data_IF_577548011826
#
_entry.id   IF_577548011826
#
_cell.length_a   1.000
_cell.length_b   1.000
_cell.length_c   1.000
_cell.angle_alpha   90.00
_cell.angle_beta   90.00
_cell.angle_gamma   90.00
#
_symmetry.space_group_name_H-M   'P 1'
#
loop_
_entity.id
_entity.type
_entity.pdbx_description
1 polymer ?
#
# COMPACT_ATOMS: atom_id res chain seq x y z
N UNK A 1 -10.50 -1.13 -9.95
CA UNK A 1 -9.51 -0.32 -8.09
C UNK A 1 -11.04 0.07 -7.37
N UNK A 2 -12.15 -0.95 -7.20
CA UNK A 2 -13.25 -0.05 -5.94
C UNK A 2 -13.37 -1.45 -5.44
N UNK A 3 -12.27 -2.44 -4.87
CA UNK A 3 -12.29 -3.90 -4.34
C UNK A 3 -12.40 -3.37 -2.62
N UNK A 4 -11.36 -2.76 -2.63
CA UNK A 4 -11.17 -1.73 -1.11
C UNK A 4 -11.92 -1.23 -0.64
N UNK A 5 -12.71 -0.43 -1.54
CA UNK A 5 -13.73 0.48 -1.00
C UNK A 5 -15.16 -0.21 -0.77
N UNK A 6 -15.50 -1.12 -1.49
CA UNK A 6 -16.32 -1.98 -1.26
C UNK A 6 -16.34 -2.74 0.30
N UNK A 7 -15.00 -3.09 0.60
CA UNK A 7 -14.65 -3.61 1.51
C UNK A 7 -14.71 -2.68 2.68
N UNK A 8 -15.02 -1.33 2.45
CA UNK A 8 -14.64 -0.22 3.60
C UNK A 8 -13.39 -0.11 4.05
N UNK A 9 -12.27 -0.63 3.15
CA UNK A 9 -10.95 -0.24 3.41
C UNK A 9 -10.20 1.38 3.00
N UNK A 10 -10.15 2.07 4.58
CA UNK A 10 -9.62 3.71 3.76
C UNK A 10 -8.02 3.68 2.89
N UNK A 11 -7.74 3.83 2.03
CA UNK A 11 -6.66 3.34 1.46
C UNK A 11 -6.63 4.65 0.20
N UNK A 12 -5.98 5.75 1.39
CA UNK A 12 -6.23 7.64 0.72
C UNK A 12 -5.51 7.56 -0.53
N UNK A 13 -4.35 6.88 -0.68
CA UNK A 13 -2.99 7.10 -1.60
C UNK A 13 -3.18 5.77 -2.53
N UNK A 14 -4.53 4.75 -2.80
CA UNK A 14 -4.09 3.33 -3.05
C UNK A 14 -3.12 2.45 -3.01
N UNK A 15 -2.72 2.54 -2.24
CA UNK A 15 -1.17 2.13 -1.79
C UNK A 15 -1.33 -0.02 -1.92
N UNK A 16 -2.78 -0.41 -1.14
CA UNK A 16 -3.07 -1.78 -1.39
C UNK A 16 -3.22 -1.99 -2.80
N UNK A 17 -3.72 -1.25 -3.78
CA UNK A 17 -4.22 -1.48 -4.97
C UNK A 17 -3.22 -1.32 -6.30
N UNK A 18 -2.15 -0.24 -5.97
CA UNK A 18 -1.31 -0.22 -6.76
C UNK A 18 0.63 -0.47 -6.89
N UNK A 19 0.57 -0.84 -4.80
CA UNK A 19 1.71 -1.77 -4.57
C UNK A 19 1.38 -3.15 -4.01
N UNK A 20 -0.14 -3.18 -3.05
CA UNK A 20 -0.23 -4.79 -3.02
C UNK A 20 -0.38 -5.22 -3.69
N UNK A 21 -1.32 -5.41 -4.84
CA UNK A 21 -2.10 -6.35 -5.67
C UNK A 21 -1.56 -6.44 -6.85
N UNK A 22 -0.63 -5.44 -7.46
CA UNK A 22 0.09 -5.43 -8.46
C UNK A 22 1.57 -6.08 -8.14
N UNK A 23 1.78 -5.93 -7.05
CA UNK A 23 3.46 -7.01 -6.31
C UNK A 23 2.85 -8.25 -6.09
N UNK A 24 1.92 -8.82 -5.37
CA UNK A 24 1.40 -9.95 -5.53
C UNK A 24 1.35 -10.75 -6.85
N UNK A 25 0.73 -9.65 -7.46
CA UNK A 25 0.57 -10.74 -9.37
C UNK A 25 1.81 -9.99 -9.49
N UNK A 26 2.53 -9.41 -9.89
CA UNK A 26 4.15 -9.24 -10.61
C UNK A 26 4.77 -10.24 -9.71
N UNK A 27 4.88 -10.95 -8.62
CA UNK A 27 5.68 -11.81 -7.96
C UNK A 27 5.42 -13.48 -8.12
N UNK A 28 3.61 -13.35 -7.90
CA UNK A 28 3.53 -14.84 -9.05
C UNK A 28 3.79 -14.64 -10.21
N UNK A 29 3.29 -14.22 -10.79
CA UNK A 29 3.98 -14.33 -12.69
C UNK A 29 5.33 -14.64 -12.84
N UNK A 30 6.17 -14.42 -11.82
CA UNK A 30 7.45 -15.22 -12.30
C UNK A 30 7.20 -16.87 -11.92
N UNK A 31 6.58 -16.96 -10.67
CA UNK A 31 5.95 -18.54 -11.01
C UNK A 31 5.52 -19.30 -12.17
N UNK A 32 4.83 -18.50 -12.93
CA UNK A 32 4.09 -18.74 -14.25
C UNK A 32 5.12 -18.54 -15.50
N UNK A 33 5.93 -17.47 -15.63
CA UNK A 33 6.47 -16.69 -17.14
C UNK A 33 8.04 -17.13 -16.66
N UNK A 34 8.60 -17.67 -15.43
CA UNK A 34 9.78 -17.11 -15.77
C UNK A 34 10.76 -18.37 -16.51
N UNK A 35 11.51 -17.80 -17.28
CA UNK A 35 12.06 -18.91 -18.96
C UNK A 35 13.10 -19.18 -17.89
N UNK A 36 13.96 -20.44 -18.54
CA UNK A 36 15.17 -21.18 -18.13
C UNK A 36 16.28 -20.51 -18.00
N UNK A 37 16.86 -19.38 -19.50
CA UNK A 37 17.37 -18.22 -19.38
C UNK A 37 17.97 -17.60 -18.58
N UNK A 38 16.65 -16.90 -17.95
CA UNK A 38 16.79 -16.22 -17.05
C UNK A 38 16.86 -16.67 -15.57
N UNK A 39 16.36 -18.13 -15.21
CA UNK A 39 16.03 -19.17 -14.38
C UNK A 39 17.97 -19.30 -13.80
N UNK A 40 18.69 -19.80 -15.05
CA UNK A 40 19.86 -20.28 -15.51
C UNK A 40 20.42 -19.07 -14.93
N UNK A 41 20.58 -17.71 -15.97
CA UNK A 41 21.26 -16.45 -15.26
C UNK A 41 21.43 -15.96 -13.85
N UNK A 42 20.28 -16.54 -12.83
CA UNK A 42 19.95 -15.84 -11.74
C UNK A 42 21.11 -16.71 -10.75
N UNK A 43 21.83 -17.83 -11.24
CA UNK A 43 22.70 -18.74 -10.95
C UNK A 43 21.33 -19.54 -9.46
N UNK A 44 20.34 -19.33 -9.00
CA UNK A 44 19.18 -19.81 -8.23
C UNK A 44 18.05 -19.57 -8.98
N UNK A 45 17.19 -20.75 -9.36
CA UNK A 45 15.92 -20.43 -9.54
C UNK A 45 15.79 -21.59 -10.91
N UNK A 46 14.36 -22.15 -10.69
CA UNK A 46 13.39 -22.83 -11.68
C UNK A 46 12.90 -22.21 -12.67
N UNK A 47 12.55 -22.52 -14.03
CA UNK A 47 11.97 -22.31 -15.04
C UNK A 47 10.51 -21.93 -14.58
N UNK A 48 9.74 -21.07 -14.90
CA UNK A 48 7.91 -21.07 -14.15
C UNK A 48 7.05 -22.62 -15.00
N UNK A 49 6.21 -22.52 -14.73
CA UNK A 49 4.86 -23.77 -14.42
C UNK A 49 5.13 -23.97 -16.31
N UNK A 50 4.90 -22.25 -17.09
CA UNK A 50 4.83 -22.50 -18.59
C UNK A 50 5.81 -23.16 -19.53
N UNK A 51 6.83 -23.04 -18.94
CA UNK A 51 8.41 -23.28 -19.32
C UNK A 51 8.89 -25.06 -19.00
N UNK A 52 8.07 -25.55 -18.10
CA UNK A 52 8.39 -26.99 -18.06
C UNK A 52 8.88 -27.31 -16.52
N UNK A 53 9.42 -26.19 -15.82
CA UNK A 53 10.03 -26.32 -14.54
C UNK A 53 8.79 -26.58 -13.28
N UNK A 54 7.54 -26.90 -13.57
CA UNK A 54 6.90 -27.54 -12.44
C UNK A 54 6.15 -26.41 -11.71
N UNK A 55 5.53 -27.14 -10.73
CA UNK A 55 4.88 -26.04 -9.73
C UNK A 55 5.89 -25.67 -8.41
N UNK A 56 7.22 -25.99 -8.62
CA UNK A 56 7.95 -25.91 -7.66
C UNK A 56 8.07 -23.96 -7.39
N UNK A 57 8.82 -23.66 -8.67
CA UNK A 57 8.84 -22.21 -8.58
C UNK A 57 7.74 -20.95 -8.38
N UNK A 58 6.16 -21.83 -8.84
CA UNK A 58 5.12 -21.12 -8.51
C UNK A 58 4.94 -21.05 -6.34
N UNK A 59 4.98 -22.52 -6.12
CA UNK A 59 4.69 -22.65 -5.20
C UNK A 59 5.97 -21.66 -3.85
N UNK A 60 7.46 -21.69 -4.69
CA UNK A 60 8.49 -20.63 -4.11
C UNK A 60 7.76 -19.09 -4.06
N UNK A 61 6.97 -18.48 -5.12
CA UNK A 61 6.35 -17.23 -5.26
C UNK A 61 5.78 -17.30 -4.38
N UNK A 62 4.46 -18.41 -4.16
CA UNK A 62 3.25 -18.23 -3.27
C UNK A 62 3.75 -17.78 -2.11
N UNK A 63 4.80 -18.35 -1.04
CA UNK A 63 5.68 -18.41 0.11
C UNK A 63 5.78 -17.53 0.09
N UNK A 64 6.92 -16.68 -0.89
CA UNK A 64 7.54 -15.34 -0.93
C UNK A 64 6.52 -14.18 -0.72
N UNK A 65 5.84 -14.70 -1.28
CA UNK A 65 4.39 -13.11 -1.10
C UNK A 65 3.67 -13.60 0.20
N UNK A 66 3.42 -14.54 0.92
CA UNK A 66 2.23 -14.99 1.96
C UNK A 66 3.38 -14.45 3.08
N UNK A 67 4.74 -14.68 2.75
CA UNK A 67 5.81 -14.96 3.84
C UNK A 67 5.97 -13.18 4.31
N UNK A 68 6.19 -12.63 2.90
CA UNK A 68 6.65 -11.26 2.82
C UNK A 68 4.72 -10.18 3.61
N UNK A 69 4.03 -10.25 3.14
CA UNK A 69 2.85 -10.14 3.08
C UNK A 69 2.34 -10.42 4.90
N UNK A 70 2.17 -11.46 5.21
CA UNK A 70 2.32 -11.65 6.79
C UNK A 70 3.41 -10.95 7.39
N UNK A 71 4.48 -10.98 7.03
CA UNK A 71 5.76 -10.27 8.07
C UNK A 71 5.14 -8.91 8.29
N UNK A 72 4.86 -8.14 7.10
CA UNK A 72 4.98 -6.88 6.78
C UNK A 72 3.61 -6.03 7.65
N UNK A 73 2.64 -7.28 7.28
CA UNK A 73 1.22 -7.04 8.12
C UNK A 73 1.24 -7.06 9.70
N UNK A 74 1.98 -7.94 10.06
CA UNK A 74 1.92 -8.59 11.19
C UNK A 74 2.86 -7.74 12.25
N UNK A 75 3.93 -7.16 12.07
CA UNK A 75 5.23 -6.21 12.10
C UNK A 75 4.51 -4.80 12.19
N UNK A 76 3.99 -4.16 10.86
CA UNK A 76 3.58 -2.94 10.64
C UNK A 76 2.15 -2.57 11.47
N UNK A 77 1.58 -4.20 11.89
CA UNK A 77 0.52 -3.70 12.94
C UNK A 77 0.70 -3.56 14.20
N UNK A 78 1.82 -4.29 14.91
CA UNK A 78 2.51 -4.44 16.33
C UNK A 78 2.99 -2.38 16.39
N UNK A 79 3.73 -2.78 15.72
CA UNK A 79 4.23 -1.13 15.63
C UNK A 79 3.49 -0.06 16.14
N UNK A 80 2.36 0.16 15.06
CA UNK A 80 1.39 0.88 14.84
C UNK A 80 0.45 1.13 16.10
N UNK A 81 0.46 -0.26 16.53
CA UNK A 81 -0.49 -0.55 17.96
C UNK A 81 0.27 0.11 19.40
N UNK A 82 1.83 -0.15 19.09
CA UNK A 82 2.30 0.33 20.05
C UNK A 82 2.61 1.54 20.38
N UNK A 83 2.57 2.49 19.35
CA UNK A 83 2.72 4.17 18.83
C UNK A 83 1.46 4.49 19.37
N UNK A 84 0.40 4.23 18.84
CA UNK A 84 -0.73 4.25 18.91
C UNK A 84 -1.06 4.60 20.70
N UNK A 85 -0.88 3.58 21.48
CA UNK A 85 -1.07 3.16 22.59
C UNK A 85 0.27 4.19 23.22
N UNK A 86 1.32 4.48 23.26
CA UNK A 86 2.35 4.87 23.89
C UNK A 86 1.97 6.57 23.94
N UNK A 87 1.57 7.06 22.77
CA UNK A 87 1.56 8.27 22.23
C UNK A 87 0.50 8.74 22.38
N UNK A 88 -0.84 8.00 22.96
CA UNK A 88 -2.66 8.54 23.51
C UNK A 88 -2.68 8.90 22.18
N UNK A 89 -2.75 8.17 20.88
CA UNK A 89 -3.30 8.57 19.82
C UNK A 89 -1.93 8.55 18.10
N UNK A 90 -2.07 7.64 17.01
CA UNK A 90 -1.44 7.79 15.94
C UNK A 90 -2.43 8.58 15.08
N UNK A 91 -3.65 9.45 15.15
CA UNK A 91 -4.36 10.18 14.37
C UNK A 91 -4.87 11.12 15.50
N UNK A 92 -4.92 12.10 14.51
CA UNK A 92 -4.99 13.40 14.91
C UNK A 92 -7.07 13.04 15.23
N UNK A 93 -7.38 14.64 16.00
CA UNK A 93 -8.49 14.35 16.51
C UNK A 93 -9.83 14.82 15.51
N UNK A 94 -10.76 14.31 16.04
CA UNK A 94 -12.06 14.20 14.02
C UNK A 94 -12.27 15.66 13.85
N UNK A 95 -12.16 16.72 15.26
CA UNK A 95 -12.10 18.38 14.64
C UNK A 95 -10.78 18.30 14.20
N UNK A 96 -9.86 18.29 13.88
CA UNK A 96 -8.26 18.38 13.50
C UNK A 96 -8.16 17.90 12.39
N UNK A 97 -8.98 16.53 12.22
CA UNK A 97 -9.36 16.06 10.91
C UNK A 97 -10.63 16.57 9.77
N UNK A 98 -11.56 17.18 10.31
CA UNK A 98 -12.44 17.91 9.76
C UNK A 98 -11.59 19.26 9.56
N UNK A 99 -11.29 20.24 9.92
CA UNK A 99 -10.33 21.56 9.80
C UNK A 99 -9.62 21.31 8.71
N UNK A 100 -8.65 19.96 8.56
CA UNK A 100 -7.84 19.49 8.08
C UNK A 100 -6.46 19.97 8.79
N UNK A 101 -5.19 19.03 8.22
CA UNK A 101 -4.10 19.36 9.48
C UNK A 101 -3.18 20.54 8.43
N UNK A 102 -3.43 20.97 7.53
CA UNK A 102 -2.48 22.46 6.49
C UNK A 102 -2.88 22.99 8.07
N UNK A 103 -4.27 23.52 8.47
CA UNK A 103 -4.59 24.77 9.60
C UNK A 103 -4.57 23.67 10.81
N UNK A 104 -4.75 22.71 11.33
CA UNK A 104 -4.21 22.07 12.47
C UNK A 104 -2.67 22.08 13.36
N UNK A 105 -1.96 21.52 12.22
CA UNK A 105 -0.78 21.58 12.33
C UNK A 105 0.14 22.10 11.67
N UNK A 106 -0.17 23.18 11.23
CA UNK A 106 0.79 23.98 10.29
C UNK A 106 0.14 25.70 10.52
N UNK A 107 -0.99 25.58 10.87
CA UNK A 107 -1.28 27.04 11.02
C UNK A 107 -1.83 27.78 10.05
N UNK A 108 -1.77 27.27 8.57
CA UNK A 108 -1.86 28.10 7.11
C UNK A 108 -2.59 26.59 5.98
N UNK A 109 -3.22 26.90 5.50
CA UNK A 109 -3.29 26.86 4.69
C UNK A 109 -1.96 26.05 3.17
N UNK A 110 -2.20 24.77 2.76
CA UNK A 110 -1.16 24.09 1.71
C UNK A 110 -1.28 25.51 0.43
N UNK A 111 -2.64 25.94 0.41
CA UNK A 111 -2.66 26.88 -0.79
C UNK A 111 -3.82 28.33 -0.89
N UNK A 112 -2.86 28.52 -0.13
CA UNK A 112 -3.57 29.99 0.55
C UNK A 112 -4.17 30.91 -0.46
N UNK A 113 -3.84 30.94 -1.50
CA UNK A 113 -3.88 31.40 -2.82
C UNK A 113 -5.63 30.87 -3.63
N UNK A 114 -5.93 29.49 -3.30
CA UNK A 114 -7.06 28.98 -3.79
C UNK A 114 -8.35 29.49 -3.09
N UNK A 115 -7.54 29.58 -2.10
CA UNK A 115 -9.04 29.81 -0.89
C UNK A 115 -9.95 30.94 -1.45
N UNK A 116 -10.97 31.34 -1.55
CA UNK A 116 -11.76 32.53 -1.28
C UNK A 116 -11.70 33.49 -0.76
N UNK A 117 -11.42 35.06 -0.68
CA UNK A 117 -11.62 35.53 -0.13
C UNK A 117 -12.71 35.71 0.78
N UNK A 118 -12.97 35.88 1.98
CA UNK A 118 -14.09 36.46 2.31
C UNK A 118 -14.78 37.48 1.37
N UNK A 119 -14.60 38.58 1.02
CA UNK A 119 -15.10 39.31 0.02
C UNK A 119 -15.80 39.04 -1.58
N UNK A 120 -15.01 37.75 -1.73
CA UNK A 120 -15.23 37.35 -3.03
C UNK A 120 -16.78 36.08 -2.74
N UNK A 121 -16.79 35.54 -1.64
CA UNK A 121 -18.04 34.73 -1.18
C UNK A 121 -19.21 35.35 -0.93
N UNK A 122 -19.16 36.86 -0.77
CA UNK A 122 -20.54 37.79 -0.96
C UNK A 122 -20.85 38.35 -2.50
N UNK A 123 -20.47 38.13 -3.03
CA UNK A 123 -20.09 38.38 -4.53
C UNK A 123 -21.01 37.72 -5.70
N UNK A 124 -21.47 36.46 -5.16
CA UNK A 124 -22.38 35.53 -5.25
C UNK A 124 -23.58 35.35 -4.73
#
# INVERSE_FOLDING_TARGET
MKFFDRAKIDDPIFALSVHGTVGVWGTLSTGFFATEELSIGAEWGLPGLFYGGGLEQLGVQILGVAASGAYAFVVSFIILKVMDKVMGGIRVSEEEEIIGLDLSEHGSYGYPENIPLPHEEQAK
#
